data_IF_508137243708
#
_entry.id   IF_508137243708
#
_cell.length_a   1.000
_cell.length_b   1.000
_cell.length_c   1.000
_cell.angle_alpha   90.00
_cell.angle_beta   90.00
_cell.angle_gamma   90.00
#
_symmetry.space_group_name_H-M   'P 1'
#
loop_
_entity.id
_entity.type
_entity.pdbx_description
1 polymer ?
#
# COMPACT_ATOMS: atom_id res chain seq x y z
N UNK A 1 14.10 25.00 27.76
CA UNK A 1 14.92 24.24 26.50
C UNK A 1 14.56 23.05 26.45
N UNK A 2 13.40 22.57 26.09
CA UNK A 2 12.97 21.59 25.55
C UNK A 2 14.21 20.73 24.70
N UNK A 3 14.74 19.02 25.30
CA UNK A 3 15.47 18.91 24.54
C UNK A 3 15.03 18.34 23.40
N UNK A 4 15.57 18.65 22.25
CA UNK A 4 15.46 18.31 20.37
C UNK A 4 15.74 16.79 20.32
N UNK A 5 14.41 16.35 19.86
CA UNK A 5 14.34 15.00 19.70
C UNK A 5 15.42 14.77 18.24
N UNK A 6 15.83 13.54 18.19
CA UNK A 6 16.28 12.72 17.16
C UNK A 6 15.87 11.68 16.89
N UNK A 7 15.75 11.13 16.53
CA UNK A 7 14.34 9.72 15.95
C UNK A 7 14.36 9.10 14.33
N UNK A 8 14.41 7.86 14.13
CA UNK A 8 14.77 7.23 13.40
C UNK A 8 13.45 6.12 13.10
N UNK A 9 12.75 6.55 12.67
CA UNK A 9 11.21 5.93 11.89
C UNK A 9 11.34 4.92 10.89
N UNK A 10 11.74 3.59 11.43
CA UNK A 10 11.77 2.30 10.02
C UNK A 10 10.37 1.40 10.16
N UNK A 11 10.18 1.26 8.89
CA UNK A 11 9.00 0.40 9.15
C UNK A 11 8.50 1.12 7.57
N UNK A 12 7.44 0.08 6.88
CA UNK A 12 6.56 0.47 5.97
C UNK A 12 5.70 1.86 5.86
N UNK A 13 5.91 1.99 4.19
CA UNK A 13 5.12 3.70 4.15
C UNK A 13 4.13 4.19 4.95
N UNK A 14 3.20 3.13 4.99
CA UNK A 14 1.71 3.72 5.97
C UNK A 14 2.47 3.95 7.61
N UNK A 15 2.89 3.38 7.98
CA UNK A 15 3.74 3.31 9.10
C UNK A 15 4.65 4.44 9.53
N UNK A 16 5.15 4.73 8.53
CA UNK A 16 6.48 5.87 8.45
C UNK A 16 5.09 6.88 8.49
N UNK A 17 4.12 7.29 7.33
CA UNK A 17 3.07 8.48 7.83
C UNK A 17 2.26 8.66 9.05
N UNK A 18 1.97 7.69 9.57
CA UNK A 18 1.44 7.56 10.70
C UNK A 18 1.99 7.91 11.57
N UNK A 19 3.10 7.60 12.29
CA UNK A 19 4.17 8.13 13.06
C UNK A 19 4.79 9.46 12.70
N UNK A 20 4.94 10.21 11.51
CA UNK A 20 5.12 11.44 11.44
C UNK A 20 4.07 12.10 11.62
N UNK A 21 2.20 11.99 11.43
CA UNK A 21 1.37 12.77 11.86
C UNK A 21 1.22 13.11 13.45
N UNK A 22 1.75 12.17 13.71
CA UNK A 22 1.59 11.59 15.70
C UNK A 22 2.68 12.72 16.07
N UNK A 23 4.10 12.45 15.40
CA UNK A 23 5.20 13.04 16.02
C UNK A 23 5.26 14.64 15.55
N UNK A 24 4.91 14.92 14.46
CA UNK A 24 5.01 16.48 14.11
C UNK A 24 3.63 17.06 14.32
N UNK A 25 3.71 18.20 15.08
CA UNK A 25 2.34 19.01 15.60
C UNK A 25 1.84 19.61 14.74
N UNK A 26 0.66 19.83 14.18
CA UNK A 26 -0.44 20.33 13.58
C UNK A 26 -0.07 21.65 13.46
N UNK A 27 0.69 22.71 13.66
CA UNK A 27 0.75 23.78 14.35
C UNK A 27 1.57 24.72 13.63
N UNK A 28 1.06 26.44 13.26
CA UNK A 28 1.20 27.05 12.28
C UNK A 28 2.78 28.09 12.97
N UNK A 29 2.79 27.18 13.87
CA UNK A 29 4.34 27.92 14.74
C UNK A 29 5.59 26.89 14.35
N UNK A 30 5.56 26.14 13.65
CA UNK A 30 7.03 25.23 13.28
C UNK A 30 7.39 25.66 11.70
N UNK A 31 8.83 25.26 11.82
CA UNK A 31 9.15 25.43 10.87
C UNK A 31 9.87 24.19 10.21
N UNK A 32 9.64 23.65 8.89
CA UNK A 32 9.68 22.14 8.72
C UNK A 32 10.49 22.73 7.14
N UNK A 33 11.63 21.77 7.33
CA UNK A 33 12.10 21.02 5.77
C UNK A 33 12.21 19.91 5.70
N UNK A 34 11.80 19.31 4.50
CA UNK A 34 11.40 17.98 3.47
C UNK A 34 12.35 17.84 2.85
N UNK A 35 13.59 16.48 3.15
CA UNK A 35 14.27 16.06 1.67
C UNK A 35 14.21 14.41 1.74
N UNK A 36 14.75 14.05 0.18
CA UNK A 36 14.50 12.78 0.23
C UNK A 36 15.91 12.76 -1.07
N UNK A 37 15.76 11.47 -1.04
CA UNK A 37 17.04 11.14 -2.71
C UNK A 37 17.57 12.07 -3.73
N UNK A 38 16.44 12.71 -3.78
CA UNK A 38 16.64 13.57 -5.17
C UNK A 38 16.46 15.18 -4.81
N UNK A 39 16.81 15.21 -3.45
CA UNK A 39 16.85 16.81 -3.17
C UNK A 39 17.28 16.94 -1.90
N UNK A 40 18.32 16.26 -1.13
CA UNK A 40 19.07 16.25 -0.26
C UNK A 40 20.74 16.75 -0.38
N UNK A 41 20.76 17.21 0.09
CA UNK A 41 21.99 18.38 0.20
C UNK A 41 23.01 18.48 2.02
N UNK A 42 23.78 17.74 2.14
CA UNK A 42 24.18 18.15 3.27
C UNK A 42 24.57 19.15 3.76
N UNK A 43 25.31 20.03 3.34
CA UNK A 43 25.40 21.49 3.26
C UNK A 43 24.32 22.17 3.97
N UNK A 44 23.01 22.36 3.45
CA UNK A 44 21.92 22.95 4.03
C UNK A 44 21.07 22.42 4.88
N UNK A 45 21.14 21.12 4.78
CA UNK A 45 20.32 20.44 6.13
C UNK A 45 21.60 20.65 7.23
N UNK A 46 22.06 20.67 7.19
CA UNK A 46 23.88 20.64 8.56
C UNK A 46 23.31 22.31 8.73
N UNK A 47 23.06 23.40 8.06
CA UNK A 47 22.94 24.47 8.51
C UNK A 47 21.43 24.80 8.97
N UNK A 48 20.74 23.84 8.35
CA UNK A 48 19.38 24.02 9.01
C UNK A 48 19.43 23.79 10.73
N UNK A 49 20.16 22.65 10.54
CA UNK A 49 20.03 22.28 12.15
C UNK A 49 20.84 22.98 13.24
N UNK A 50 21.41 23.53 12.88
CA UNK A 50 22.92 24.34 13.96
C UNK A 50 22.32 25.89 13.47
N UNK A 51 21.19 26.82 13.23
CA UNK A 51 20.77 27.58 13.37
C UNK A 51 19.54 27.70 14.24
N UNK A 52 19.25 28.69 15.14
CA UNK A 52 17.88 29.24 15.88
C UNK A 52 17.25 29.83 14.25
N UNK A 53 15.46 29.58 14.76
CA UNK A 53 14.85 30.26 13.83
C UNK A 53 14.57 31.24 14.24
N UNK A 54 13.81 32.50 13.06
CA UNK A 54 13.69 33.69 14.17
C UNK A 54 12.48 33.92 14.03
N UNK A 55 11.75 33.18 13.67
CA UNK A 55 9.97 33.25 13.65
C UNK A 55 8.95 32.06 13.91
N UNK A 56 9.95 30.87 14.29
CA UNK A 56 9.45 29.74 14.35
C UNK A 56 9.50 29.57 15.81
N UNK A 57 8.89 28.92 16.85
CA UNK A 57 9.42 28.26 18.41
C UNK A 57 10.13 26.73 18.28
N UNK A 58 9.94 26.01 17.07
CA UNK A 58 10.33 24.87 16.64
C UNK A 58 10.45 24.45 15.56
N UNK A 59 11.58 23.86 15.21
CA UNK A 59 11.92 23.17 13.68
C UNK A 59 12.02 22.01 14.01
N UNK A 60 11.11 21.38 12.38
CA UNK A 60 11.25 19.74 12.09
C UNK A 60 12.51 19.74 11.01
N UNK A 61 13.55 18.96 10.81
CA UNK A 61 14.61 18.36 9.79
C UNK A 61 13.40 16.80 9.31
N UNK A 62 13.26 16.96 8.26
CA UNK A 62 12.37 15.22 7.60
C UNK A 62 13.31 15.10 6.84
N UNK A 63 13.95 13.81 7.12
CA UNK A 63 14.61 13.00 5.80
C UNK A 63 14.12 11.68 5.55
N UNK A 64 13.53 11.44 4.18
CA UNK A 64 12.47 10.42 3.74
C UNK A 64 13.73 9.54 3.30
N UNK A 65 13.77 8.22 3.51
CA UNK A 65 14.19 6.89 2.85
C UNK A 65 15.59 7.42 2.72
N UNK A 66 16.53 7.72 3.98
CA UNK A 66 17.73 7.71 4.30
C UNK A 66 18.45 6.86 3.95
N UNK A 67 17.84 5.10 3.75
CA UNK A 67 19.17 4.03 2.90
C UNK A 67 19.17 3.94 1.03
N UNK A 68 18.44 5.21 1.25
CA UNK A 68 18.86 5.74 -0.57
C UNK A 68 19.93 6.88 -0.70
N UNK A 69 20.25 7.13 0.67
CA UNK A 69 21.09 8.30 0.47
C UNK A 69 22.54 8.30 1.11
N UNK A 70 23.41 7.76 0.60
CA UNK A 70 24.30 7.19 0.86
C UNK A 70 25.28 8.38 2.27
N UNK A 71 25.33 8.96 1.02
CA UNK A 71 26.11 10.26 1.76
C UNK A 71 25.95 11.10 3.50
N UNK A 72 24.46 10.44 3.67
CA UNK A 72 24.01 10.53 5.04
C UNK A 72 24.69 9.54 6.45
N UNK A 73 24.96 8.05 5.47
CA UNK A 73 25.97 6.99 6.01
C UNK A 73 27.28 7.70 6.71
N UNK A 74 27.67 8.16 6.06
CA UNK A 74 29.46 9.11 5.70
C UNK A 74 29.23 10.32 6.86
N UNK A 75 28.11 11.21 7.20
CA UNK A 75 28.04 12.32 7.65
C UNK A 75 27.07 12.22 8.86
N UNK A 76 27.35 10.92 9.46
CA UNK A 76 27.04 10.87 10.24
C UNK A 76 27.10 11.62 11.81
N UNK A 77 28.05 11.95 11.72
CA UNK A 77 29.01 13.19 12.88
C UNK A 77 28.00 14.51 13.13
N UNK A 78 27.84 14.74 11.89
CA UNK A 78 27.37 16.15 11.48
C UNK A 78 25.59 16.06 13.00
N UNK A 79 24.96 14.99 12.73
CA UNK A 79 23.68 14.36 13.81
C UNK A 79 24.07 14.47 15.02
N UNK A 80 25.29 14.18 15.73
CA UNK A 80 25.25 13.43 16.75
C UNK A 80 25.30 13.84 18.22
N UNK A 81 25.65 15.61 17.61
CA UNK A 81 25.65 16.58 18.37
C UNK A 81 24.60 17.41 18.65
N UNK A 82 24.32 18.44 19.76
CA UNK A 82 23.46 19.60 19.67
C UNK A 82 22.64 19.78 18.53
N UNK A 83 21.09 20.24 18.46
CA UNK A 83 20.89 20.39 17.02
C UNK A 83 20.23 22.00 17.74
N UNK A 84 19.17 22.45 17.16
CA UNK A 84 18.60 23.32 17.05
C UNK A 84 17.14 23.14 16.28
N UNK A 85 17.00 21.86 16.05
CA UNK A 85 15.80 21.12 14.92
C UNK A 85 15.51 20.13 15.86
N UNK A 86 14.15 19.33 15.41
CA UNK A 86 13.77 17.75 15.85
C UNK A 86 14.49 17.53 14.68
N UNK A 87 15.06 16.08 14.79
CA UNK A 87 15.21 15.60 13.66
C UNK A 87 15.02 14.09 13.45
N UNK A 88 14.17 13.73 12.10
CA UNK A 88 13.29 12.94 11.82
C UNK A 88 13.79 11.67 10.76
N UNK A 89 14.63 11.11 10.63
CA UNK A 89 14.94 10.08 9.96
C UNK A 89 14.04 8.85 9.27
N UNK A 90 13.53 8.44 8.29
CA UNK A 90 12.85 7.97 7.61
C UNK A 90 13.15 6.81 6.86
N UNK A 91 13.27 5.62 7.32
CA UNK A 91 13.67 4.53 6.23
C UNK A 91 13.07 3.35 5.88
N UNK A 92 12.47 2.86 4.95
CA UNK A 92 11.63 1.19 4.80
C UNK A 92 12.39 0.42 5.01
N UNK A 93 13.65 0.07 5.37
CA UNK A 93 14.47 -0.51 5.59
C UNK A 93 15.55 -0.66 6.88
N UNK A 94 15.47 -1.55 7.68
CA UNK A 94 15.93 -1.67 9.08
C UNK A 94 17.63 -2.04 9.10
N UNK A 95 17.95 -2.04 8.25
CA UNK A 95 19.25 -2.17 7.66
C UNK A 95 20.25 -0.69 8.74
N UNK A 96 19.69 0.09 8.68
CA UNK A 96 20.06 1.52 9.23
C UNK A 96 20.31 1.53 10.94
N UNK A 97 19.00 0.85 11.16
CA UNK A 97 19.21 1.07 12.94
C UNK A 97 20.13 0.63 13.56
N UNK A 98 21.52 0.13 13.14
CA UNK A 98 22.14 -0.56 13.76
C UNK A 98 23.36 1.16 14.28
N UNK A 99 23.72 1.37 13.01
CA UNK A 99 24.31 2.89 12.39
C UNK A 99 23.51 3.99 13.50
N UNK A 100 22.39 4.07 13.22
CA UNK A 100 21.67 5.33 14.43
C UNK A 100 21.67 5.00 15.35
N UNK A 101 21.37 4.16 16.27
CA UNK A 101 20.39 3.25 17.33
C UNK A 101 21.25 4.44 18.44
N UNK A 102 22.63 4.93 18.82
CA UNK A 102 23.56 5.57 19.57
C UNK A 102 23.46 6.92 19.46
N UNK A 103 22.80 7.67 18.39
CA UNK A 103 22.44 9.13 18.10
C UNK A 103 20.49 9.15 18.48
N UNK A 104 20.04 8.55 17.87
CA UNK A 104 18.54 8.74 17.85
C UNK A 104 17.80 7.43 18.20
N UNK A 105 16.90 7.94 18.78
CA UNK A 105 15.84 7.26 19.30
C UNK A 105 15.57 6.44 18.08
N UNK A 106 14.66 4.99 18.08
CA UNK A 106 14.33 4.13 17.54
C UNK A 106 13.13 3.86 17.35
N UNK A 107 11.90 4.38 16.45
CA UNK A 107 10.78 3.88 16.73
C UNK A 107 10.42 2.73 15.12
N UNK A 108 10.42 1.49 15.59
CA UNK A 108 10.57 0.65 14.65
C UNK A 108 8.94 -0.45 14.65
N UNK A 109 8.33 -0.16 12.73
CA UNK A 109 7.40 -1.44 13.06
C UNK A 109 7.39 -2.83 13.22
N UNK A 110 7.33 -3.49 13.99
CA UNK A 110 7.10 -4.86 14.37
C UNK A 110 6.48 -5.55 13.50
N UNK A 111 7.30 -6.88 12.67
CA UNK A 111 6.62 -7.90 12.10
C UNK A 111 5.14 -7.92 12.93
N UNK A 112 4.29 -7.38 11.94
CA UNK A 112 2.93 -8.23 12.14
C UNK A 112 2.40 -9.68 11.73
N UNK A 113 2.00 -10.19 12.78
CA UNK A 113 1.51 -11.76 12.03
C UNK A 113 0.24 -11.72 11.76
N UNK A 114 -0.09 -12.39 11.19
CA UNK A 114 -1.54 -12.89 10.20
C UNK A 114 -2.61 -12.27 11.45
N UNK A 115 -2.36 -12.60 12.80
CA UNK A 115 -3.25 -12.36 14.02
C UNK A 115 -3.61 -11.31 14.56
N UNK A 116 -2.12 -10.27 14.52
CA UNK A 116 -2.36 -8.69 14.77
C UNK A 116 -2.67 -8.07 14.03
N UNK A 117 -2.83 -8.44 12.16
CA UNK A 117 -3.61 -7.59 11.24
C UNK A 117 -5.11 -7.61 11.69
N UNK A 118 -5.27 -8.88 11.81
CA UNK A 118 -6.88 -9.04 12.25
C UNK A 118 -7.34 -8.02 13.26
N UNK A 119 -5.95 -8.42 14.36
CA UNK A 119 -6.52 -7.22 15.71
C UNK A 119 -6.68 -5.85 15.12
N UNK A 120 -6.02 -5.67 14.44
CA UNK A 120 -5.39 -4.03 14.35
C UNK A 120 -7.23 -4.19 12.83
N UNK A 121 -7.78 -4.54 12.40
CA UNK A 121 -9.26 -4.13 11.83
C UNK A 121 -10.05 -4.08 12.79
N UNK A 122 -10.03 -5.02 13.71
CA UNK A 122 -11.15 -4.64 15.02
C UNK A 122 -10.53 -3.40 15.07
N UNK A 123 -9.72 -2.50 15.40
CA UNK A 123 -9.51 -1.18 16.13
C UNK A 123 -9.49 -0.42 14.90
N UNK A 124 -9.70 -0.70 13.96
CA UNK A 124 -10.14 0.21 13.16
C UNK A 124 -11.51 0.65 12.86
N UNK A 125 -12.16 -0.48 12.61
CA UNK A 125 -13.63 -0.06 12.91
C UNK A 125 -13.94 0.40 14.31
N UNK A 126 -13.45 -0.28 15.47
CA UNK A 126 -13.70 -0.18 16.46
C UNK A 126 -13.90 1.55 16.95
N UNK A 127 -12.60 1.83 16.18
CA UNK A 127 -12.27 3.70 16.33
C UNK A 127 -13.28 4.28 15.65
N UNK A 128 -14.04 3.66 14.37
CA UNK A 128 -15.13 4.38 13.39
C UNK A 128 -16.53 3.88 14.31
N UNK A 129 -16.85 3.63 15.81
CA UNK A 129 -18.03 3.29 16.49
C UNK A 129 -18.73 1.93 15.66
N UNK A 130 -17.64 1.05 15.13
CA UNK A 130 -18.25 -0.32 14.52
C UNK A 130 -17.86 -1.36 15.56
N UNK A 131 -18.50 -2.23 16.44
CA UNK A 131 -17.76 -2.78 17.12
C UNK A 131 -18.18 -4.71 16.06
N UNK A 132 -16.88 -5.00 15.69
CA UNK A 132 -17.14 -6.15 14.92
C UNK A 132 -15.93 -7.46 15.90
N UNK A 133 -16.31 -8.76 15.69
CA UNK A 133 -15.80 -10.03 16.49
C UNK A 133 -14.53 -10.16 15.59
N UNK A 134 -13.91 -11.09 16.11
CA UNK A 134 -12.20 -11.49 15.34
C UNK A 134 -12.13 -12.32 14.02
N UNK A 135 -13.66 -13.04 13.88
CA UNK A 135 -13.88 -13.85 12.74
C UNK A 135 -14.54 -12.96 11.47
N UNK A 136 -15.34 -12.00 12.29
CA UNK A 136 -15.61 -11.02 10.99
C UNK A 136 -14.76 -10.22 10.24
N UNK A 137 -13.70 -9.53 11.09
CA UNK A 137 -12.43 -9.09 11.62
C UNK A 137 -11.67 -9.85 10.28
N UNK A 138 -11.75 -10.66 10.71
CA UNK A 138 -10.83 -12.09 9.23
C UNK A 138 -11.42 -12.22 7.78
N UNK A 139 -12.78 -11.56 8.07
CA UNK A 139 -13.64 -12.36 7.01
C UNK A 139 -12.95 -10.70 6.16
N UNK A 140 -13.79 -9.39 6.75
CA UNK A 140 -12.97 -8.26 6.21
C UNK A 140 -11.71 -8.36 5.70
N UNK A 141 -10.64 -8.39 6.09
CA UNK A 141 -9.76 -8.84 6.53
C UNK A 141 -8.67 -9.90 4.91
N UNK A 142 -9.50 -10.46 4.61
CA UNK A 142 -9.44 -11.10 3.46
C UNK A 142 -10.64 -10.76 2.50
N UNK A 143 -11.63 -10.23 2.02
CA UNK A 143 -12.63 -9.61 1.40
C UNK A 143 -11.73 -7.97 0.76
N UNK A 144 -10.96 -7.36 1.60
CA UNK A 144 -10.17 -6.51 1.19
C UNK A 144 -9.02 -6.60 0.85
N UNK A 145 -8.43 -7.73 0.70
CA UNK A 145 -7.56 -8.41 -0.18
C UNK A 145 -5.98 -8.17 1.00
N UNK A 146 -6.28 -8.13 2.39
CA UNK A 146 -5.57 -7.78 3.35
C UNK A 146 -4.80 -6.02 3.04
N UNK A 147 -5.04 -5.24 2.78
CA UNK A 147 -4.95 -4.13 2.39
C UNK A 147 -6.01 -3.36 3.43
N UNK A 148 -4.91 -2.92 4.24
CA UNK A 148 -5.17 -1.65 5.66
C UNK A 148 -5.87 -0.62 5.22
N UNK A 149 -5.29 0.05 3.91
CA UNK A 149 -5.51 1.38 3.61
C UNK A 149 -7.08 0.97 2.88
N UNK A 150 -7.20 0.07 2.21
CA UNK A 150 -8.67 0.08 1.68
C UNK A 150 -9.72 -0.19 3.03
N UNK A 151 -9.26 -1.30 3.95
CA UNK A 151 -10.18 -0.99 5.20
C UNK A 151 -10.39 -0.22 5.89
N UNK A 152 -9.08 0.83 6.04
CA UNK A 152 -9.29 1.99 6.98
C UNK A 152 -10.56 3.28 5.83
N UNK A 153 -10.39 3.12 4.70
CA UNK A 153 -11.24 3.67 3.98
C UNK A 153 -13.21 2.94 3.51
N UNK A 154 -12.93 1.30 3.85
CA UNK A 154 -14.43 0.90 3.76
C UNK A 154 -15.03 1.52 5.47
N UNK A 155 -14.17 0.97 6.13
CA UNK A 155 -14.53 1.46 8.05
C UNK A 155 -15.02 2.65 7.71
N UNK A 156 -14.70 3.35 7.28
CA UNK A 156 -15.15 5.22 7.00
C UNK A 156 -16.00 5.23 5.85
N UNK A 157 -16.13 4.38 5.42
CA UNK A 157 -17.82 4.62 3.85
C UNK A 157 -18.99 4.09 5.08
N UNK A 158 -18.66 2.81 5.85
CA UNK A 158 -19.28 2.18 6.72
C UNK A 158 -20.43 2.52 8.08
N UNK A 159 -19.42 3.53 8.61
CA UNK A 159 -19.39 4.69 9.40
C UNK A 159 -20.11 5.71 9.36
N UNK A 160 -19.99 6.44 7.73
CA UNK A 160 -21.37 7.45 7.32
C UNK A 160 -22.12 6.95 6.88
N UNK A 161 -21.97 5.89 6.42
CA UNK A 161 -23.57 5.36 5.93
C UNK A 161 -24.59 4.57 6.89
N UNK A 162 -24.21 4.09 7.88
CA UNK A 162 -24.78 4.10 9.29
C UNK A 162 -24.95 5.05 10.38
N UNK A 163 -24.71 6.33 9.72
CA UNK A 163 -24.55 7.63 10.76
C UNK A 163 -26.26 7.39 10.99
N UNK A 164 -26.21 7.39 12.67
CA UNK A 164 -27.92 7.40 12.81
C UNK A 164 -28.11 6.12 12.67
N UNK A 165 -27.69 5.06 12.37
CA UNK A 165 -28.66 3.22 12.28
C UNK A 165 -27.82 3.08 12.55
N UNK A 166 -29.05 1.89 13.37
CA UNK A 166 -28.25 0.70 14.35
C UNK A 166 -28.17 -0.64 12.94
N UNK A 167 -26.94 -0.67 13.01
CA UNK A 167 -26.38 -2.10 12.22
C UNK A 167 -27.06 -3.22 12.84
N UNK A 168 -27.74 -4.04 11.83
CA UNK A 168 -28.73 -4.77 12.38
C UNK A 168 -27.90 -6.39 12.13
N UNK A 169 -27.12 -6.43 11.53
CA UNK A 169 -26.26 -7.72 11.26
C UNK A 169 -24.91 -7.51 10.75
N UNK A 170 -23.79 -8.31 10.46
CA UNK A 170 -23.05 -8.55 10.00
C UNK A 170 -22.48 -8.16 8.62
N UNK A 171 -23.57 -9.17 7.91
CA UNK A 171 -24.21 -9.31 6.53
C UNK A 171 -24.20 -8.25 5.83
N UNK A 172 -25.10 -7.01 6.75
CA UNK A 172 -24.90 -5.77 5.94
C UNK A 172 -23.78 -5.14 5.40
N UNK A 173 -22.78 -5.34 6.80
CA UNK A 173 -21.14 -4.40 6.50
C UNK A 173 -20.82 -5.22 5.10
N UNK A 174 -20.93 -6.58 5.10
CA UNK A 174 -20.31 -7.58 4.56
C UNK A 174 -20.72 -6.86 2.36
N UNK A 175 -21.90 -6.93 2.65
CA UNK A 175 -22.75 -6.21 1.35
C UNK A 175 -22.15 -4.90 1.13
N UNK A 176 -21.78 -3.85 1.78
CA UNK A 176 -21.10 -2.80 1.77
C UNK A 176 -19.81 -2.93 1.11
N UNK A 177 -19.34 -3.64 1.50
CA UNK A 177 -17.31 -3.90 1.50
C UNK A 177 -17.34 -4.74 0.00
N UNK A 178 -18.28 -5.88 0.20
CA UNK A 178 -18.72 -6.67 -1.02
C UNK A 178 -19.11 -6.45 -2.34
N UNK A 179 -19.96 -4.95 -2.70
CA UNK A 179 -20.59 -4.07 -3.26
C UNK A 179 -19.14 -2.81 -3.62
N UNK A 180 -17.63 -2.84 -2.94
CA UNK A 180 -16.47 -2.23 -3.56
C UNK A 180 -16.10 -2.96 -4.69
N UNK A 181 -15.79 -1.66 -5.45
CA UNK A 181 -15.53 -1.82 -7.11
C UNK A 181 -14.37 -2.29 -7.47
N UNK A 182 -13.39 -2.45 -6.24
CA UNK A 182 -11.43 -2.88 -6.02
C UNK A 182 -11.95 -4.39 -5.90
N UNK A 183 -12.81 -4.62 -4.97
CA UNK A 183 -13.06 -6.08 -3.91
C UNK A 183 -13.64 -7.10 -5.94
N UNK A 184 -13.99 -6.60 -6.59
CA UNK A 184 -14.89 -6.78 -7.67
C UNK A 184 -14.01 -7.05 -9.08
N UNK A 185 -12.76 -6.26 -8.80
CA UNK A 185 -11.90 -6.58 -9.62
C UNK A 185 -10.70 -7.63 -9.18
N UNK A 186 -10.60 -8.19 -8.12
CA UNK A 186 -9.59 -8.73 -7.71
C UNK A 186 -10.58 -10.31 -7.52
N UNK A 187 -11.32 -10.24 -7.10
CA UNK A 187 -12.95 -11.70 -7.52
C UNK A 187 -12.66 -11.86 -8.82
N UNK A 188 -12.80 -11.19 -10.21
CA UNK A 188 -12.37 -11.23 -11.01
C UNK A 188 -11.17 -11.59 -12.05
N UNK A 189 -10.16 -10.98 -11.19
CA UNK A 189 -8.71 -11.71 -11.41
C UNK A 189 -8.47 -13.28 -11.28
N UNK A 190 -8.84 -13.31 -9.70
CA UNK A 190 -8.87 -14.43 -8.93
C UNK A 190 -9.60 -15.79 -10.06
N UNK A 191 -10.74 -15.42 -10.34
CA UNK A 191 -11.60 -16.36 -11.21
C UNK A 191 -11.04 -16.30 -12.09
N UNK A 192 -10.54 -15.39 -13.24
CA UNK A 192 -9.64 -15.83 -14.57
C UNK A 192 -8.30 -16.36 -14.14
N UNK A 193 -7.65 -16.05 -13.55
CA UNK A 193 -6.40 -16.96 -13.33
C UNK A 193 -6.30 -18.74 -12.40
N UNK A 194 -7.39 -19.19 -12.14
CA UNK A 194 -8.24 -20.29 -11.36
C UNK A 194 -8.55 -21.14 -12.53
N UNK A 195 -8.65 -20.35 -13.92
CA UNK A 195 -9.49 -20.64 -15.04
C UNK A 195 -11.30 -21.04 -14.74
N UNK A 196 -11.56 -20.66 -13.49
CA UNK A 196 -13.71 -20.42 -13.58
C UNK A 196 -13.90 -19.36 -14.83
N UNK A 197 -14.11 -19.84 -15.62
CA UNK A 197 -14.78 -19.20 -16.96
C UNK A 197 -16.29 -18.64 -16.74
N UNK A 198 -16.91 -19.80 -16.30
CA UNK A 198 -18.25 -18.99 -15.29
C UNK A 198 -18.31 -17.74 -14.52
N UNK A 199 -17.43 -17.98 -13.21
CA UNK A 199 -17.32 -16.59 -12.22
C UNK A 199 -17.01 -15.31 -12.70
N UNK A 200 -15.70 -15.89 -13.79
CA UNK A 200 -14.93 -14.75 -14.61
C UNK A 200 -15.63 -13.97 -15.45
N UNK A 201 -17.22 -14.43 -16.09
CA UNK A 201 -18.08 -13.70 -16.91
C UNK A 201 -18.79 -13.05 -15.79
N UNK A 202 -19.21 -13.51 -14.77
CA UNK A 202 -20.44 -13.09 -14.01
C UNK A 202 -19.62 -11.71 -13.62
N UNK A 203 -18.44 -11.75 -13.00
CA UNK A 203 -17.99 -10.66 -12.49
C UNK A 203 -17.46 -9.48 -13.40
N UNK A 204 -17.16 -10.17 -14.77
CA UNK A 204 -16.89 -9.35 -16.04
C UNK A 204 -18.22 -8.28 -16.31
N UNK A 205 -19.48 -9.03 -15.81
CA UNK A 205 -20.80 -8.26 -16.25
C UNK A 205 -21.11 -7.42 -15.15
N UNK A 206 -21.16 -7.66 -14.16
CA UNK A 206 -21.14 -7.05 -12.87
C UNK A 206 -19.82 -5.85 -12.89
N UNK A 207 -18.87 -5.59 -13.25
CA UNK A 207 -17.99 -4.30 -13.34
C UNK A 207 -18.62 -3.28 -14.50
N UNK A 208 -18.74 -4.22 -15.65
CA UNK A 208 -20.09 -3.77 -16.56
C UNK A 208 -21.38 -3.02 -16.71
N UNK A 209 -21.79 -3.04 -15.54
CA UNK A 209 -23.17 -2.61 -14.57
C UNK A 209 -22.69 -1.84 -14.01
N UNK A 210 -21.94 -2.11 -13.18
CA UNK A 210 -21.39 -0.76 -12.30
C UNK A 210 -20.41 0.28 -12.73
N UNK A 211 -19.94 0.44 -14.09
CA UNK A 211 -19.62 1.33 -14.50
C UNK A 211 -17.98 1.56 -14.46
N UNK A 212 -17.23 -0.05 -14.05
CA UNK A 212 -15.45 -0.15 -13.94
C UNK A 212 -15.12 0.56 -15.17
N UNK A 213 -13.71 1.34 -14.35
CA UNK A 213 -12.66 1.41 -15.72
C UNK A 213 -12.15 -0.25 -15.89
N UNK A 214 -12.84 -0.71 -17.07
CA UNK A 214 -12.69 -1.90 -17.67
C UNK A 214 -10.92 -1.72 -18.65
N UNK A 215 -10.48 -0.27 -18.43
CA UNK A 215 -9.00 0.09 -18.94
C UNK A 215 -8.15 -0.59 -17.78
N UNK A 216 -8.41 -0.16 -16.42
CA UNK A 216 -7.86 -0.53 -15.33
C UNK A 216 -8.06 -1.81 -14.95
N UNK A 217 -9.34 -2.68 -15.16
CA UNK A 217 -9.35 -3.92 -14.85
C UNK A 217 -8.23 -4.72 -16.07
N UNK A 218 -7.98 -4.02 -17.09
CA UNK A 218 -6.82 -4.79 -18.40
C UNK A 218 -5.75 -5.03 -17.50
N UNK A 219 -5.73 -3.45 -17.46
CA UNK A 219 -4.34 -3.05 -17.04
C UNK A 219 -3.83 -4.07 -15.65
N UNK A 220 -4.76 -4.61 -14.60
CA UNK A 220 -4.50 -4.95 -13.88
C UNK A 220 -4.12 -6.75 -14.23
N UNK A 221 -4.88 -7.50 -15.21
CA UNK A 221 -4.89 -8.31 -15.82
C UNK A 221 -3.60 -8.74 -16.66
N UNK A 222 -3.34 -7.79 -17.23
CA UNK A 222 -2.06 -8.07 -17.82
C UNK A 222 -0.72 -8.12 -16.84
N UNK A 223 -0.83 -7.21 -15.72
CA UNK A 223 -0.14 -6.84 -14.84
C UNK A 223 0.73 -8.35 -14.06
N UNK A 224 -0.86 -9.10 -13.70
CA UNK A 224 -0.72 -10.43 -13.15
C UNK A 224 -0.53 -11.13 -14.17
N UNK A 225 -0.40 -11.60 -15.36
CA UNK A 225 0.10 -12.42 -16.14
C UNK A 225 1.71 -11.99 -16.37
N UNK A 226 1.95 -10.84 -16.39
CA UNK A 226 3.39 -10.23 -16.14
C UNK A 226 4.14 -11.13 -15.09
N UNK A 227 3.62 -10.94 -13.90
CA UNK A 227 4.16 -11.16 -12.58
C UNK A 227 3.67 -12.39 -12.23
N UNK A 228 3.16 -13.42 -12.86
CA UNK A 228 3.04 -14.97 -12.67
C UNK A 228 4.06 -16.07 -13.50
N UNK A 229 3.99 -15.18 -14.66
CA UNK A 229 5.40 -15.85 -15.90
C UNK A 229 7.00 -15.04 -15.02
N UNK A 230 6.99 -14.38 -14.73
CA UNK A 230 8.01 -14.09 -13.67
C UNK A 230 8.31 -14.51 -12.34
N UNK A 231 7.27 -15.10 -12.22
CA UNK A 231 7.46 -16.02 -10.76
C UNK A 231 7.63 -17.82 -11.37
N UNK A 232 7.19 -17.84 -12.64
CA UNK A 232 7.56 -19.24 -13.00
C UNK A 232 8.92 -19.37 -13.39
N UNK A 233 9.38 -18.34 -13.82
CA UNK A 233 11.14 -17.60 -14.28
C UNK A 233 11.99 -17.33 -13.06
N UNK A 234 11.22 -16.88 -12.12
CA UNK A 234 12.23 -16.72 -10.94
C UNK A 234 11.24 -16.28 -9.92
N UNK A 235 10.84 -17.08 -8.37
CA UNK A 235 9.98 -15.87 -7.60
C UNK A 235 10.56 -14.86 -7.17
N UNK A 236 12.01 -14.82 -7.20
CA UNK A 236 12.38 -13.65 -6.51
C UNK A 236 12.27 -12.57 -7.48
N UNK A 237 12.23 -12.53 -8.66
CA UNK A 237 11.50 -11.47 -9.58
C UNK A 237 10.13 -10.63 -9.24
N UNK A 238 9.29 -11.29 -8.04
CA UNK A 238 8.26 -10.80 -7.62
C UNK A 238 8.05 -10.00 -6.77
N UNK A 239 7.73 -9.03 -6.66
CA UNK A 239 7.67 -7.92 -5.45
C UNK A 239 6.55 -8.06 -4.73
N UNK A 240 5.84 -7.84 -3.74
CA UNK A 240 4.78 -7.26 -3.05
C UNK A 240 4.33 -7.85 -1.92
N UNK A 241 2.89 -7.71 -1.23
CA UNK A 241 2.70 -8.14 0.05
C UNK A 241 2.57 -9.79 0.06
N UNK A 242 2.92 -10.83 1.29
CA UNK A 242 2.61 -12.32 0.86
C UNK A 242 1.07 -12.54 0.61
N UNK A 243 -0.03 -11.89 0.54
CA UNK A 243 -1.09 -12.84 0.29
C UNK A 243 -1.56 -12.61 -1.16
N UNK A 244 -0.38 -11.35 -1.90
CA UNK A 244 -0.54 -11.32 -3.11
C UNK A 244 0.23 -12.46 -3.61
N UNK A 245 1.71 -12.44 -3.37
CA UNK A 245 2.43 -13.32 -3.85
C UNK A 245 1.97 -15.06 -3.27
N UNK A 246 1.09 -15.21 -2.37
CA UNK A 246 0.10 -16.32 -2.20
C UNK A 246 -0.68 -16.94 -3.68
N UNK A 247 -1.71 -15.73 -3.52
CA UNK A 247 -2.59 -15.65 -4.68
C UNK A 247 -1.91 -16.27 -6.33
N UNK A 248 -0.74 -15.96 -6.37
CA UNK A 248 0.38 -15.77 -7.85
C UNK A 248 0.92 -17.23 -7.91
N UNK A 249 1.02 -17.73 -6.14
CA UNK A 249 1.80 -19.18 -6.24
C UNK A 249 0.88 -20.18 -6.86
N UNK A 250 -0.75 -19.62 -5.79
CA UNK A 250 -1.61 -20.65 -5.76
C UNK A 250 -2.16 -20.55 -7.69
N UNK A 251 -2.52 -19.30 -8.21
CA UNK A 251 -2.66 -19.72 -9.78
C UNK A 251 -1.61 -20.06 -10.87
N UNK A 252 -0.41 -19.95 -10.60
CA UNK A 252 0.61 -20.24 -11.22
C UNK A 252 0.77 -21.81 -11.39
N UNK A 253 0.37 -22.50 -10.69
CA UNK A 253 0.20 -24.47 -10.80
C UNK A 253 -0.74 -24.73 -11.73
N UNK A 254 -1.63 -23.93 -12.41
CA UNK A 254 -2.53 -24.18 -13.23
C UNK A 254 -2.31 -23.94 -14.53
N UNK A 255 -0.86 -22.68 -14.84
CA UNK A 255 -0.83 -22.54 -16.12
C UNK A 255 0.93 -23.00 -16.31
N UNK A 256 0.95 -23.59 -17.86
CA UNK A 256 2.44 -23.79 -18.47
C UNK A 256 2.83 -22.12 -18.81
N UNK A 257 4.02 -22.68 -18.97
CA UNK A 257 4.91 -21.38 -18.98
C UNK A 257 4.27 -20.80 -20.91
N UNK A 258 4.32 -21.54 -21.36
CA UNK A 258 4.27 -21.28 -23.41
C UNK A 258 2.45 -20.59 -22.88
N UNK A 259 1.74 -21.19 -22.09
CA UNK A 259 0.45 -20.45 -21.71
C UNK A 259 -0.31 -19.20 -21.31
N UNK A 260 1.30 -18.76 -20.54
CA UNK A 260 1.26 -17.73 -19.85
C UNK A 260 1.79 -16.65 -21.24
N UNK A 261 3.21 -17.33 -22.17
CA UNK A 261 3.29 -16.38 -23.00
C UNK A 261 2.71 -15.79 -23.86
N UNK A 262 1.56 -16.92 -24.24
CA UNK A 262 0.72 -16.59 -25.28
C UNK A 262 -0.75 -15.78 -24.63
N UNK A 263 -1.04 -16.00 -23.61
CA UNK A 263 -1.68 -15.15 -22.96
C UNK A 263 -1.39 -13.42 -22.40
N UNK A 264 -0.42 -13.22 -22.66
CA UNK A 264 0.62 -11.98 -22.42
C UNK A 264 0.81 -11.90 -23.81
N UNK A 265 1.06 -12.32 -24.83
CA UNK A 265 0.63 -11.94 -26.35
C UNK A 265 -0.58 -11.39 -26.68
N UNK A 266 -1.66 -12.37 -26.46
CA UNK A 266 -2.81 -11.85 -26.49
C UNK A 266 -3.23 -10.59 -26.17
N UNK A 267 -2.68 -10.47 -24.97
CA UNK A 267 -3.16 -9.30 -24.16
C UNK A 267 -2.51 -7.98 -24.37
N UNK A 268 -0.93 -7.77 -25.28
CA UNK A 268 0.14 -7.24 -25.72
C UNK A 268 -0.63 -6.70 -26.90
N UNK A 269 -1.60 -7.71 -27.80
CA UNK A 269 -2.33 -7.21 -29.33
C UNK A 269 -3.67 -6.71 -28.79
N UNK A 270 -4.75 -7.06 -28.07
CA UNK A 270 -5.66 -6.39 -27.47
C UNK A 270 -4.99 -4.22 -26.90
N UNK A 271 -4.09 -4.28 -26.49
CA UNK A 271 -3.46 -3.20 -25.87
C UNK A 271 -3.14 -2.31 -27.22
N UNK A 272 -2.27 -3.11 -28.54
CA UNK A 272 -1.65 -1.93 -29.07
C UNK A 272 -3.65 -2.03 -30.47
N UNK A 273 -4.34 -2.97 -30.01
CA UNK A 273 -5.66 -2.39 -30.94
C UNK A 273 -6.29 -1.14 -30.30
N UNK A 274 -6.42 -1.16 -29.10
CA UNK A 274 -7.24 -0.04 -27.93
C UNK A 274 -6.51 1.27 -28.39
N UNK A 275 -5.20 1.03 -28.99
CA UNK A 275 -4.36 2.57 -28.83
C UNK A 275 -4.62 3.02 -30.34
N UNK A 276 -5.22 1.91 -31.32
CA UNK A 276 -5.62 2.17 -32.44
C UNK A 276 -7.19 2.90 -32.58
N UNK A 277 -8.15 2.91 -32.03
CA UNK A 277 -9.60 2.80 -31.18
C UNK A 277 -10.36 1.75 -32.63
N UNK A 278 -10.05 0.80 -32.89
CA UNK A 278 -10.57 -0.13 -33.51
C UNK A 278 -11.75 -1.34 -32.85
N UNK A 279 -11.61 -1.18 -31.96
CA UNK A 279 -12.23 -2.14 -30.76
C UNK A 279 -12.86 -1.67 -29.70
N UNK A 280 -13.97 -2.53 -29.00
CA UNK A 280 -14.42 -2.62 -27.75
C UNK A 280 -13.65 -3.55 -26.69
N UNK A 281 -13.04 -2.55 -25.90
CA UNK A 281 -12.59 -3.52 -24.89
C UNK A 281 -13.24 -4.93 -24.39
N UNK A 282 -14.52 -4.47 -23.60
CA UNK A 282 -15.62 -5.22 -23.50
C UNK A 282 -15.66 -6.56 -24.12
N UNK A 283 -15.63 -6.46 -25.56
CA UNK A 283 -15.55 -7.61 -26.41
C UNK A 283 -14.16 -8.50 -26.48
N UNK A 284 -13.24 -8.21 -26.16
CA UNK A 284 -12.06 -8.65 -26.44
C UNK A 284 -11.94 -9.87 -25.35
N UNK A 285 -12.19 -8.92 -24.15
CA UNK A 285 -12.26 -9.55 -22.22
C UNK A 285 -13.12 -10.53 -22.47
N UNK A 286 -14.56 -10.36 -23.32
CA UNK A 286 -15.16 -11.40 -23.44
C UNK A 286 -14.72 -12.61 -24.56
N UNK A 287 -14.16 -12.32 -25.46
CA UNK A 287 -13.18 -13.46 -26.36
C UNK A 287 -12.14 -14.14 -25.73
N UNK A 288 -11.54 -13.56 -24.92
CA UNK A 288 -10.13 -13.65 -24.23
C UNK A 288 -10.67 -14.78 -23.17
N UNK A 289 -12.08 -14.14 -22.63
CA UNK A 289 -12.29 -15.36 -21.05
C UNK A 289 -13.04 -16.67 -21.88
N UNK A 290 -13.63 -16.55 -22.95
CA UNK A 290 -13.65 -17.70 -23.71
C UNK A 290 -12.56 -18.48 -24.28
N UNK A 291 -11.83 -17.99 -24.49
CA UNK A 291 -10.67 -19.00 -24.69
C UNK A 291 -9.75 -19.50 -23.95
N UNK A 292 -9.91 -18.64 -22.23
CA UNK A 292 -9.43 -19.72 -21.01
C UNK A 292 -9.82 -21.23 -20.76
#
# INVERSE_FOLDING_TARGET
MTTKKKILIAGSDSFISDRLDELIPDDENIEIKRYNEENFNIEEVVDFISTISLFYEDKYLIVKNIHKIKELEDSLNYFSGESEAHIVFTSENNNLIKLFKDHFEIIKETKHSYKDFVVQVMEIFKSKGVDIEFNEAKEIYELCGRNIDLIKQEAEKISIFFYNQKIESFDEILKLISSSNVNLVFKFLDSFYVRDKRKTLEYLNEMISAHENLMMVFYMLAKRANEMFYYKINPELVSGHAYKISQIKSAVSKWKLDELSQLIENLYFIDKKLKISTISLENELISLINSL
#
